data_IF_575960527337
#
_entry.id   IF_575960527337
#
_cell.length_a   1.000
_cell.length_b   1.000
_cell.length_c   1.000
_cell.angle_alpha   90.00
_cell.angle_beta   90.00
_cell.angle_gamma   90.00
#
_symmetry.space_group_name_H-M   'P 1'
#
loop_
_entity.id
_entity.type
_entity.pdbx_description
1 polymer ?
#
# COMPACT_ATOMS: atom_id res chain seq x y z
N UNK A 1 -5.79 1.12 35.18
CA UNK A 1 -4.41 -0.43 34.62
C UNK A 1 -3.05 -0.38 33.98
N UNK A 2 -2.05 -1.16 34.69
CA UNK A 2 -1.46 -0.88 34.19
C UNK A 2 -1.15 -0.63 32.18
N UNK A 3 -0.05 0.20 32.05
CA UNK A 3 0.05 0.58 30.57
C UNK A 3 0.54 -0.90 30.08
N UNK A 4 -0.04 -1.57 29.00
CA UNK A 4 0.03 -2.58 28.19
C UNK A 4 1.14 -1.97 27.24
N UNK A 5 2.42 -2.41 27.54
CA UNK A 5 3.42 -2.08 26.38
C UNK A 5 3.41 -2.78 25.69
N UNK A 6 3.45 -2.63 24.40
CA UNK A 6 3.48 -3.27 23.15
C UNK A 6 4.92 -3.36 22.86
N UNK A 7 5.66 -4.47 22.43
CA UNK A 7 6.57 -4.83 21.88
C UNK A 7 6.75 -4.14 20.11
N UNK A 8 5.49 -5.12 19.39
CA UNK A 8 5.17 -4.59 18.16
C UNK A 8 4.21 -3.98 17.73
N UNK A 9 3.79 -3.93 16.84
CA UNK A 9 2.65 -2.04 16.10
C UNK A 9 2.33 -3.32 14.68
N UNK A 10 1.04 -3.72 14.34
CA UNK A 10 0.65 -4.33 13.20
C UNK A 10 -0.50 -3.03 13.03
N UNK A 11 0.06 -2.28 11.94
CA UNK A 11 -0.74 -1.14 11.40
C UNK A 11 -1.11 -1.73 10.27
N UNK A 12 -2.77 -1.40 9.58
CA UNK A 12 -3.38 -2.15 8.59
C UNK A 12 -4.57 -0.82 8.09
N UNK A 13 -4.71 -1.02 6.91
CA UNK A 13 -6.06 0.52 6.56
C UNK A 13 -7.31 -0.78 7.00
N UNK A 14 -7.98 0.42 7.44
CA UNK A 14 -9.70 0.34 8.29
C UNK A 14 -10.50 0.17 7.12
N UNK A 15 -11.24 -0.82 7.08
CA UNK A 15 -12.43 -0.68 6.26
C UNK A 15 -12.51 -1.43 4.63
N UNK A 16 -10.91 -1.48 4.81
CA UNK A 16 -10.81 -2.10 2.90
C UNK A 16 -9.55 -3.39 3.19
N UNK A 17 -9.10 -3.62 3.97
CA UNK A 17 -8.82 -5.20 4.72
C UNK A 17 -9.47 -6.22 4.53
N UNK A 18 -9.26 -7.76 4.32
CA UNK A 18 -9.31 -9.12 4.55
C UNK A 18 -8.44 -9.44 5.00
N UNK A 19 -8.66 -10.66 6.40
CA UNK A 19 -7.57 -11.30 6.66
C UNK A 19 -7.64 -12.51 5.92
N UNK A 20 -7.55 -13.18 5.47
CA UNK A 20 -8.02 -14.70 5.33
C UNK A 20 -7.44 -15.94 5.75
N UNK A 21 -5.95 -15.55 6.18
CA UNK A 21 -5.11 -16.75 6.56
C UNK A 21 -4.80 -15.92 7.88
N UNK A 22 -4.25 -16.61 9.13
CA UNK A 22 -3.32 -16.46 9.89
C UNK A 22 -1.79 -15.71 9.80
N UNK A 23 -1.61 -14.89 10.26
CA UNK A 23 -0.34 -14.16 10.12
C UNK A 23 0.62 -13.85 11.51
N UNK A 24 0.16 -14.65 12.28
CA UNK A 24 1.11 -14.73 13.53
C UNK A 24 2.47 -14.48 13.73
N UNK A 25 2.55 -15.79 12.62
CA UNK A 25 4.31 -15.43 12.21
C UNK A 25 5.01 -14.95 12.17
N UNK A 26 4.27 -13.76 11.23
CA UNK A 26 4.87 -11.99 10.76
C UNK A 26 5.59 -12.08 11.86
N UNK A 27 5.09 -11.82 13.35
CA UNK A 27 5.29 -11.47 14.59
C UNK A 27 6.67 -12.19 15.17
N UNK A 28 7.04 -13.14 14.92
CA UNK A 28 7.59 -13.81 15.00
C UNK A 28 9.35 -13.99 14.59
N UNK A 29 9.37 -13.58 13.83
CA UNK A 29 10.52 -12.99 12.56
C UNK A 29 10.60 -11.35 12.34
N UNK A 30 12.24 -11.17 12.42
CA UNK A 30 12.43 -9.80 12.66
C UNK A 30 11.77 -8.43 13.05
N UNK A 31 11.80 -8.79 14.14
CA UNK A 31 11.01 -8.23 15.19
C UNK A 31 11.55 -6.78 15.27
N UNK A 32 12.74 -6.55 15.40
CA UNK A 32 13.62 -5.79 15.51
C UNK A 32 13.57 -4.53 13.98
N UNK A 33 13.00 -4.48 13.04
CA UNK A 33 13.01 -3.68 11.64
C UNK A 33 11.10 -3.27 11.70
N UNK A 34 11.31 -2.79 10.47
CA UNK A 34 10.24 -2.34 10.00
C UNK A 34 9.97 -3.63 8.55
N UNK A 35 8.41 -3.99 8.36
CA UNK A 35 8.12 -4.73 7.42
C UNK A 35 7.25 -4.51 6.75
N UNK A 36 7.32 -4.10 5.41
CA UNK A 36 6.48 -4.09 4.43
C UNK A 36 6.27 -4.59 3.34
N UNK A 37 5.30 -4.81 2.17
CA UNK A 37 4.81 -5.39 1.25
C UNK A 37 5.13 -4.30 0.23
N UNK A 38 6.00 -4.54 -0.96
CA UNK A 38 6.25 -3.96 -1.75
C UNK A 38 5.02 -3.62 -2.96
N UNK A 39 4.61 -2.90 -3.65
CA UNK A 39 3.87 -2.81 -4.70
C UNK A 39 4.16 -2.96 -5.96
N UNK A 40 3.47 -3.68 -6.73
CA UNK A 40 3.61 -3.54 -8.29
C UNK A 40 3.17 -2.39 -8.89
N UNK A 41 3.87 -0.93 -8.85
CA UNK A 41 3.10 0.10 -9.09
C UNK A 41 4.64 0.64 -9.88
N UNK A 42 4.61 1.55 -10.55
CA UNK A 42 5.48 2.27 -11.16
C UNK A 42 5.57 3.68 -10.19
N UNK A 43 6.69 4.63 -10.56
CA UNK A 43 7.25 5.46 -9.52
C UNK A 43 6.03 6.73 -9.98
N UNK A 44 4.97 6.33 -10.98
CA UNK A 44 4.47 8.01 -11.45
C UNK A 44 3.44 8.65 -10.21
N UNK A 45 3.17 7.50 -9.11
CA UNK A 45 2.46 7.58 -7.95
C UNK A 45 3.39 9.12 -7.53
N UNK A 46 4.18 8.88 -7.25
CA UNK A 46 5.32 9.57 -6.42
C UNK A 46 5.49 10.79 -7.20
N UNK A 47 5.65 11.25 -8.76
CA UNK A 47 5.85 11.96 -9.67
C UNK A 47 4.01 12.89 -9.69
N UNK A 48 3.15 12.62 -9.45
CA UNK A 48 2.08 12.73 -9.24
C UNK A 48 2.06 13.74 -7.50
N UNK A 49 1.72 13.34 -6.55
CA UNK A 49 1.33 13.69 -5.44
C UNK A 49 3.34 14.21 -4.79
N UNK A 50 4.19 14.00 -5.23
CA UNK A 50 5.48 15.14 -4.87
C UNK A 50 4.53 16.70 -4.72
N UNK A 51 4.54 17.06 -5.95
CA UNK A 51 4.21 18.28 -6.07
C UNK A 51 2.96 18.89 -5.84
N UNK A 52 2.68 19.89 -4.94
CA UNK A 52 1.89 20.71 -4.37
C UNK A 52 1.76 20.47 -2.95
N UNK A 53 2.33 19.05 -2.26
CA UNK A 53 2.46 18.33 -1.30
C UNK A 53 3.34 18.56 0.14
N UNK A 54 4.38 19.10 -1.02
CA UNK A 54 5.49 19.47 -0.59
C UNK A 54 6.29 20.38 -0.86
N UNK A 55 7.16 21.39 -0.06
CA UNK A 55 8.30 22.34 -0.46
C UNK A 55 9.44 21.55 -2.00
N UNK A 56 9.10 22.91 -2.75
CA UNK A 56 9.92 22.09 -4.15
C UNK A 56 11.40 21.59 -3.62
N UNK A 57 12.37 22.45 -2.82
CA UNK A 57 13.88 21.53 -2.17
C UNK A 57 13.13 20.50 -1.55
N UNK A 58 12.40 20.42 -0.67
CA UNK A 58 11.89 19.23 0.28
C UNK A 58 11.62 17.94 -0.73
N UNK A 59 10.91 18.11 -1.72
CA UNK A 59 9.77 17.37 -2.38
C UNK A 59 11.07 16.63 -3.75
N UNK A 60 11.97 17.20 -4.18
CA UNK A 60 13.35 17.05 -4.66
C UNK A 60 14.09 16.00 -4.54
N UNK A 61 14.76 16.19 -3.08
CA UNK A 61 14.97 15.80 -2.45
C UNK A 61 14.49 14.27 -2.15
N UNK A 62 12.85 14.34 -1.60
CA UNK A 62 12.66 13.03 -1.40
C UNK A 62 12.51 12.30 -2.87
N UNK A 63 12.31 12.75 -4.05
CA UNK A 63 11.92 11.91 -4.96
C UNK A 63 13.17 11.32 -5.45
N UNK A 64 14.25 12.11 -5.58
CA UNK A 64 15.82 11.29 -5.97
C UNK A 64 16.45 10.47 -5.15
N UNK A 65 16.32 10.47 -3.65
CA UNK A 65 16.36 9.18 -2.68
C UNK A 65 15.12 8.09 -3.59
N UNK A 66 13.59 8.26 -3.33
CA UNK A 66 12.65 7.18 -3.73
C UNK A 66 12.94 6.90 -5.17
N UNK A 67 12.80 7.44 -6.10
CA UNK A 67 13.32 7.13 -7.81
C UNK A 67 13.76 5.66 -8.29
N UNK A 68 14.63 5.01 -7.44
CA UNK A 68 14.75 4.09 -8.03
C UNK A 68 14.27 2.55 -6.89
N UNK A 69 13.63 2.89 -5.90
CA UNK A 69 13.44 1.71 -4.59
C UNK A 69 12.14 1.38 -5.14
N UNK A 70 11.13 0.40 -5.21
CA UNK A 70 9.75 -0.16 -5.22
C UNK A 70 9.14 0.61 -4.35
N UNK A 71 7.98 0.89 -4.77
CA UNK A 71 7.23 1.29 -3.72
C UNK A 71 6.55 0.77 -2.87
N UNK A 72 6.54 0.36 -1.44
CA UNK A 72 5.96 0.14 -0.43
C UNK A 72 4.65 0.57 -0.29
N UNK A 73 3.55 -0.14 0.28
CA UNK A 73 2.14 0.04 0.93
C UNK A 73 1.93 0.40 1.88
N UNK A 74 1.29 1.43 2.64
CA UNK A 74 1.31 1.73 3.68
C UNK A 74 0.08 1.15 4.83
N UNK A 75 -0.47 0.42 3.99
CA UNK A 75 -1.97 0.09 4.64
C UNK A 75 -1.39 -1.67 5.28
N UNK A 76 -0.86 -1.98 4.80
CA UNK A 76 0.00 -2.76 5.90
C UNK A 76 1.67 -3.12 6.88
N UNK A 77 1.84 -2.05 7.76
CA UNK A 77 3.17 -2.18 8.25
C UNK A 77 3.12 -3.20 9.33
N UNK A 78 4.15 -3.64 9.64
CA UNK A 78 4.77 -4.90 10.90
C UNK A 78 5.96 -3.58 11.33
N UNK A 79 6.11 -3.26 12.63
CA UNK A 79 7.32 -2.65 13.18
C UNK A 79 7.82 -2.76 14.57
N UNK A 80 8.36 -2.43 15.37
CA UNK A 80 8.64 -2.00 16.43
C UNK A 80 8.36 -1.26 16.64
N UNK A 81 7.31 -0.84 18.22
CA UNK A 81 6.51 0.19 18.95
C UNK A 81 7.61 1.15 18.43
N UNK A 82 8.84 1.63 18.94
CA UNK A 82 9.59 2.52 19.13
C UNK A 82 9.79 3.44 17.64
N UNK A 83 10.39 2.43 16.73
CA UNK A 83 10.23 2.67 15.02
C UNK A 83 8.92 3.53 14.97
N UNK A 84 7.64 2.58 14.77
CA UNK A 84 6.19 2.87 14.20
C UNK A 84 5.64 3.94 14.93
N UNK A 85 6.69 4.64 16.08
CA UNK A 85 6.50 6.30 16.80
C UNK A 85 7.19 7.21 16.21
N UNK A 86 8.05 6.48 15.92
CA UNK A 86 9.30 7.39 15.15
C UNK A 86 8.87 7.88 13.79
N UNK A 87 7.60 6.68 13.18
CA UNK A 87 7.34 6.66 11.87
C UNK A 87 6.18 7.83 11.70
N UNK A 88 5.31 8.14 12.68
CA UNK A 88 4.08 8.71 13.19
C UNK A 88 5.05 10.08 13.31
N UNK A 89 5.71 10.05 14.10
CA UNK A 89 6.15 11.65 14.25
C UNK A 89 6.68 12.53 13.15
N UNK A 90 7.13 11.50 12.55
CA UNK A 90 7.83 11.96 10.99
C UNK A 90 6.83 12.31 9.81
N UNK A 91 5.69 11.60 9.73
CA UNK A 91 4.42 11.57 9.31
C UNK A 91 4.13 13.40 9.92
N UNK A 92 3.84 13.43 11.08
CA UNK A 92 2.91 14.71 11.49
C UNK A 92 3.80 15.97 11.61
N UNK A 93 5.23 15.85 11.53
CA UNK A 93 6.39 16.81 11.02
C UNK A 93 6.59 16.79 9.13
N UNK A 94 6.34 16.03 8.18
CA UNK A 94 6.57 16.43 6.63
C UNK A 94 5.11 16.45 6.39
N UNK A 95 4.14 15.93 6.73
CA UNK A 95 2.67 16.00 6.59
C UNK A 95 1.60 17.46 6.77
N UNK A 96 2.02 18.49 5.85
CA UNK A 96 1.26 19.81 6.37
C UNK A 96 0.18 19.89 6.32
N UNK A 97 -0.64 19.44 4.97
CA UNK A 97 -1.65 19.51 5.02
C UNK A 97 -2.57 18.07 4.87
N UNK A 98 -3.31 17.56 6.03
CA UNK A 98 -3.90 16.33 6.16
C UNK A 98 -5.22 16.02 5.76
N UNK A 99 -5.86 16.46 4.80
CA UNK A 99 -6.93 16.25 4.40
C UNK A 99 -6.32 15.85 2.90
N UNK A 100 -5.21 16.19 2.51
CA UNK A 100 -4.52 15.45 0.95
C UNK A 100 -3.93 14.04 1.21
N UNK A 101 -4.45 13.46 0.00
CA UNK A 101 -4.23 12.17 -0.74
C UNK A 101 -3.26 12.04 -1.00
N UNK A 102 -2.49 11.16 0.21
CA UNK A 102 -0.91 10.25 -0.86
C UNK A 102 0.62 11.18 0.04
N UNK A 103 0.33 12.31 0.66
CA UNK A 103 1.65 12.44 1.50
C UNK A 103 2.02 12.03 2.49
N UNK A 104 1.12 11.08 2.65
CA UNK A 104 1.64 10.04 4.06
C UNK A 104 2.34 8.93 3.54
N UNK A 105 2.07 8.04 2.27
CA UNK A 105 2.23 7.04 1.81
C UNK A 105 3.87 7.41 1.06
N UNK A 106 4.50 8.55 0.54
CA UNK A 106 5.86 9.28 0.39
C UNK A 106 6.53 9.71 1.49
N UNK A 107 5.87 9.61 2.39
CA UNK A 107 6.21 9.85 3.90
C UNK A 107 7.13 8.91 4.31
N UNK A 108 6.13 7.92 4.53
CA UNK A 108 5.82 6.48 4.71
C UNK A 108 7.52 5.48 4.15
N UNK A 109 7.50 5.98 2.66
CA UNK A 109 8.49 4.96 1.79
C UNK A 109 9.77 5.39 2.48
N UNK A 110 9.85 7.19 2.42
CA UNK A 110 10.86 7.99 2.75
C UNK A 110 11.78 7.64 3.67
N UNK A 111 11.13 7.31 4.67
CA UNK A 111 11.37 7.40 5.98
C UNK A 111 11.78 6.03 6.80
N UNK A 112 10.95 5.07 5.99
CA UNK A 112 11.54 3.29 6.13
C UNK A 112 13.01 2.91 5.73
N UNK A 113 12.91 3.58 4.37
CA UNK A 113 13.66 3.35 3.61
C UNK A 113 15.09 3.94 4.17
N UNK A 114 14.95 4.96 4.78
CA UNK A 114 16.52 4.91 5.66
C UNK A 114 16.47 4.68 7.12
N UNK A 115 15.54 4.38 7.57
CA UNK A 115 15.49 3.17 8.99
C UNK A 115 16.42 1.85 8.60
N UNK A 116 15.83 0.86 8.05
CA UNK A 116 15.51 -0.73 7.51
C UNK A 116 14.43 -1.21 6.93
N UNK A 117 14.30 -1.75 5.88
CA UNK A 117 12.97 -2.66 5.81
C UNK A 117 13.13 -3.78 5.35
N UNK A 118 12.95 -4.81 5.55
CA UNK A 118 12.00 -6.11 5.40
C UNK A 118 11.14 -6.14 4.35
N UNK A 119 11.27 -7.11 3.01
CA UNK A 119 10.07 -7.05 2.09
C UNK A 119 8.97 -8.38 2.49
N UNK A 120 8.14 -8.41 2.99
CA UNK A 120 6.97 -9.07 2.75
C UNK A 120 6.75 -9.52 1.79
N UNK A 121 6.44 -10.83 1.71
CA UNK A 121 5.50 -11.43 0.50
C UNK A 121 4.06 -10.35 -0.24
N UNK A 122 3.82 -10.29 -1.43
CA UNK A 122 2.60 -8.95 -1.68
C UNK A 122 1.54 -10.31 -1.38
N UNK A 123 1.34 -11.75 -0.94
CA UNK A 123 -0.18 -11.75 -0.52
C UNK A 123 -0.07 -11.32 0.98
N UNK A 124 0.86 -10.81 1.77
CA UNK A 124 0.41 -9.99 3.63
C UNK A 124 -0.06 -8.75 2.94
N UNK A 125 -0.26 -8.01 1.72
CA UNK A 125 -1.00 -7.05 1.44
C UNK A 125 -1.20 -6.64 -0.05
N UNK A 126 -2.14 -7.67 -0.32
CA UNK A 126 -2.51 -7.76 -2.01
C UNK A 126 -3.25 -6.64 -2.29
N UNK A 127 -2.68 -6.08 -3.15
CA UNK A 127 -3.81 -4.99 -4.01
C UNK A 127 -4.41 -5.31 -4.93
N UNK A 128 -6.08 -5.43 -4.87
CA UNK A 128 -6.48 -6.19 -5.89
C UNK A 128 -6.88 -4.60 -7.09
N UNK A 129 -5.94 -4.05 -6.89
CA UNK A 129 -6.13 -2.48 -7.87
C UNK A 129 -4.87 -2.26 -8.96
N UNK A 130 -3.69 -3.06 -8.54
CA UNK A 130 -2.61 -2.66 -8.93
C UNK A 130 -1.16 -3.80 -9.00
N UNK A 131 -2.41 -4.86 -8.99
CA UNK A 131 -1.79 -6.31 -9.33
C UNK A 131 -1.69 -6.27 -11.04
N UNK A 132 -0.26 -6.57 -11.51
CA UNK A 132 0.30 -7.19 -12.79
C UNK A 132 -0.50 -8.65 -12.74
N UNK A 133 -0.33 -9.43 -11.28
CA UNK A 133 -0.41 -10.82 -11.34
C UNK A 133 -1.89 -10.40 -10.81
N UNK A 134 -2.88 -11.13 -11.32
CA UNK A 134 -4.60 -10.65 -11.53
C UNK A 134 -4.53 -11.89 -10.63
N UNK A 135 -6.30 -12.02 -10.15
CA UNK A 135 -6.57 -13.10 -8.75
C UNK A 135 -7.49 -13.96 -9.75
N UNK A 136 -7.86 -14.74 -8.78
CA UNK A 136 -8.94 -15.57 -8.60
C UNK A 136 -10.24 -15.87 -7.86
N UNK A 137 -10.87 -15.10 -7.48
CA UNK A 137 -12.66 -15.32 -6.52
C UNK A 137 -12.65 -16.47 -6.64
N UNK A 138 -12.73 -17.42 -5.53
CA UNK A 138 -13.65 -18.32 -5.08
C UNK A 138 -15.10 -18.66 -4.06
N UNK A 139 -15.96 -18.67 -4.31
CA UNK A 139 -16.78 -18.62 -3.14
C UNK A 139 -16.61 -17.14 -1.80
N UNK A 140 -15.86 -16.13 -2.45
CA UNK A 140 -16.16 -15.26 -1.75
C UNK A 140 -14.42 -14.87 -0.82
N UNK A 141 -13.23 -15.98 -1.98
CA UNK A 141 -12.41 -16.00 -0.90
C UNK A 141 -11.23 -15.82 -2.70
N UNK A 142 -9.91 -14.72 -2.27
CA UNK A 142 -9.37 -14.19 -3.09
C UNK A 142 -8.00 -15.29 -2.93
N UNK A 143 -7.61 -15.59 -4.63
CA UNK A 143 -6.20 -16.10 -4.72
C UNK A 143 -5.37 -15.63 -5.81
N UNK A 144 -4.41 -15.65 -5.70
CA UNK A 144 -2.92 -15.38 -6.98
C UNK A 144 -3.54 -16.50 -8.49
N UNK A 145 -3.18 -16.33 -8.96
CA UNK A 145 -3.63 -17.28 -10.14
C UNK A 145 -3.09 -18.41 -10.80
N UNK A 146 -1.64 -18.80 -9.54
CA UNK A 146 -1.47 -20.16 -9.38
C UNK A 146 -2.01 -21.02 -8.19
N UNK A 147 -3.19 -20.58 -8.14
CA UNK A 147 -4.08 -21.11 -7.08
C UNK A 147 -3.17 -20.55 -5.36
N UNK A 148 -2.72 -20.23 -5.27
CA UNK A 148 -1.79 -19.55 -3.63
C UNK A 148 -2.80 -18.43 -2.95
N UNK A 149 -3.55 -19.14 -1.70
CA UNK A 149 -4.67 -17.91 -1.06
C UNK A 149 -3.73 -17.11 -0.62
N UNK A 150 -4.55 -15.94 -1.24
CA UNK A 150 -3.92 -14.46 -0.11
C UNK A 150 -4.30 -14.43 1.04
N UNK A 151 -3.20 -14.00 1.63
CA UNK A 151 -3.95 -13.94 2.94
C UNK A 151 -4.05 -12.79 3.53
N UNK A 152 -3.74 -11.65 3.42
CA UNK A 152 -4.75 -10.48 3.34
C UNK A 152 -4.84 -9.50 2.16
N UNK A 153 -5.77 -9.08 1.77
CA UNK A 153 -6.59 -8.62 0.55
C UNK A 153 -6.83 -6.73 0.72
N UNK A 154 -6.20 -6.22 0.21
CA UNK A 154 -6.45 -4.72 0.14
C UNK A 154 -7.44 -4.42 -1.62
N UNK A 155 -8.78 -3.76 -0.48
CA UNK A 155 -9.34 -3.39 -2.04
C UNK A 155 -9.01 -1.92 -1.90
N UNK A 156 -8.13 -1.47 -1.81
CA UNK A 156 -7.67 0.22 -2.07
C UNK A 156 -8.24 0.95 -2.88
N UNK A 157 -8.59 2.21 -2.21
CA UNK A 157 -9.25 3.42 -3.05
C UNK A 157 -9.94 4.10 -2.14
N UNK A 158 -9.21 5.74 -2.68
CA UNK A 158 -10.32 6.82 -2.21
C UNK A 158 -11.02 6.89 -1.80
N UNK A 159 -12.18 6.43 -2.71
CA UNK A 159 -13.61 6.43 -2.25
C UNK A 159 -14.28 4.83 -2.69
N UNK A 160 -15.53 4.44 -2.51
CA UNK A 160 -16.19 3.46 -2.68
C UNK A 160 -16.84 3.15 -4.17
N UNK A 161 -16.71 3.88 -4.87
CA UNK A 161 -17.27 3.67 -6.43
C UNK A 161 -15.99 3.45 -7.39
N UNK A 162 -14.66 3.55 -7.22
CA UNK A 162 -13.13 3.39 -7.15
C UNK A 162 -12.59 1.99 -6.69
N UNK A 163 -13.33 1.26 -5.81
CA UNK A 163 -12.86 -0.29 -5.76
C UNK A 163 -13.57 -0.97 -6.63
N UNK A 164 -12.56 -1.86 -7.23
CA UNK A 164 -13.16 -3.21 -7.99
C UNK A 164 -14.01 -3.83 -7.01
N UNK A 165 -14.21 -4.22 -5.75
CA UNK A 165 -15.17 -5.38 -5.26
C UNK A 165 -16.09 -4.41 -4.33
N UNK A 166 -17.05 -4.84 -4.78
CA UNK A 166 -18.53 -4.06 -4.02
C UNK A 166 -18.94 -5.48 -3.27
N UNK A 167 -19.49 -4.91 -2.27
CA UNK A 167 -20.06 -5.77 -1.00
C UNK A 167 -18.48 -6.55 -0.16
N UNK A 168 -17.65 -5.81 -0.19
CA UNK A 168 -16.25 -6.32 0.51
C UNK A 168 -16.06 -7.02 1.71
N UNK A 169 -16.26 -8.03 1.92
CA UNK A 169 -16.18 -8.77 3.30
C UNK A 169 -15.49 -10.22 3.36
N UNK A 170 -15.77 -10.85 4.67
CA UNK A 170 -15.51 -12.31 4.34
C UNK A 170 -16.60 -13.38 4.25
N UNK A 171 -16.74 -14.34 3.31
CA UNK A 171 -17.50 -15.30 3.17
C UNK A 171 -18.19 -15.68 1.72
N UNK A 172 -19.25 -16.28 1.76
CA UNK A 172 -19.61 -16.76 -0.06
C UNK A 172 -20.19 -15.67 -0.51
N UNK A 173 -21.26 -14.98 0.30
CA UNK A 173 -22.07 -13.63 -0.14
C UNK A 173 -21.18 -12.42 -0.43
N UNK A 174 -19.91 -12.14 0.06
CA UNK A 174 -19.34 -11.21 -0.41
C UNK A 174 -18.45 -10.87 -1.34
N UNK A 175 -17.78 -9.81 -1.71
CA UNK A 175 -16.82 -9.84 -2.70
C UNK A 175 -17.37 -9.63 -4.05
N UNK A 176 -18.14 -8.83 -4.79
CA UNK A 176 -18.67 -8.95 -5.73
C UNK A 176 -17.40 -8.07 -7.18
N UNK A 177 -17.06 -8.18 -8.22
CA UNK A 177 -16.35 -7.80 -9.18
C UNK A 177 -17.47 -7.02 -9.65
N UNK A 178 -16.52 -5.84 -9.72
CA UNK A 178 -17.13 -5.00 -11.12
C UNK A 178 -16.55 -4.58 -12.13
N UNK A 179 -16.58 -5.55 -13.36
CA UNK A 179 -15.92 -5.86 -14.51
C UNK A 179 -15.79 -4.78 -15.28
N UNK A 180 -16.64 -4.04 -15.73
CA UNK A 180 -16.43 -3.00 -16.12
C UNK A 180 -15.47 -2.11 -15.61
N UNK A 181 -15.32 -1.55 -14.62
CA UNK A 181 -13.95 -0.99 -13.91
C UNK A 181 -12.98 -2.27 -13.95
N UNK A 182 -13.27 -3.05 -13.77
CA UNK A 182 -11.80 -3.65 -14.05
C UNK A 182 -11.05 -3.96 -15.52
N UNK A 183 -11.88 -4.12 -16.33
CA UNK A 183 -11.50 -3.92 -17.41
C UNK A 183 -10.92 -2.60 -18.15
N UNK A 184 -11.33 -1.77 -17.52
CA UNK A 184 -10.80 -0.20 -17.67
C UNK A 184 -9.72 0.07 -16.71
N UNK A 185 -9.24 -0.12 -15.62
CA UNK A 185 -8.25 -0.56 -14.97
C UNK A 185 -7.22 -1.37 -15.96
N UNK A 186 -7.61 -2.47 -15.99
CA UNK A 186 -6.79 -2.83 -16.98
C UNK A 186 -6.22 -2.29 -18.10
N UNK A 187 -6.89 -1.72 -19.06
CA UNK A 187 -6.79 -1.14 -20.05
C UNK A 187 -5.70 0.51 -19.84
N UNK A 188 -6.07 1.00 -18.77
CA UNK A 188 -5.51 2.11 -17.93
C UNK A 188 -3.97 1.65 -18.22
N UNK A 189 -3.86 0.94 -17.40
CA UNK A 189 -2.51 0.10 -16.72
C UNK A 189 -1.65 -0.32 -18.00
N UNK A 190 -2.56 -0.82 -18.67
CA UNK A 190 -1.56 -1.31 -20.34
C UNK A 190 -0.89 -0.35 -21.13
N UNK A 191 -1.90 0.79 -21.17
CA UNK A 191 -1.62 2.23 -21.80
C UNK A 191 -0.75 3.34 -20.71
N UNK A 192 -0.49 2.96 -19.28
CA UNK A 192 0.17 4.01 -18.54
C UNK A 192 1.74 4.58 -18.84
N UNK A 193 2.53 3.48 -19.69
CA UNK A 193 3.74 3.71 -20.23
C UNK A 193 3.72 4.68 -21.83
N UNK A 194 2.13 4.58 -22.38
CA UNK A 194 2.47 5.88 -23.69
C UNK A 194 1.81 7.19 -22.95
N UNK A 195 1.04 6.50 -22.10
CA UNK A 195 0.31 8.39 -21.44
C UNK A 195 1.32 9.04 -20.85
N UNK A 196 2.53 8.12 -20.19
CA UNK A 196 3.44 8.97 -19.47
C UNK A 196 4.39 9.98 -20.31
N UNK A 197 4.47 9.46 -22.06
CA UNK A 197 5.10 10.05 -22.74
C UNK A 197 4.53 11.39 -23.25
N UNK A 198 2.70 11.16 -23.25
CA UNK A 198 2.07 12.17 -23.38
C UNK A 198 2.28 13.24 -22.44
N UNK A 199 1.69 13.10 -20.77
CA UNK A 199 1.96 13.90 -20.18
C UNK A 199 2.65 14.50 -19.88
N UNK A 200 4.15 14.39 -20.14
CA UNK A 200 5.00 15.51 -19.94
C UNK A 200 5.32 15.48 -18.26
N UNK A 201 5.16 14.77 -17.62
CA UNK A 201 4.85 14.97 -16.17
C UNK A 201 6.46 14.94 -15.94
N UNK A 202 7.11 16.78 -15.59
CA UNK A 202 7.90 17.42 -14.88
C UNK A 202 8.07 17.39 -13.76
N UNK A 203 9.14 16.88 -13.13
CA UNK A 203 9.19 17.31 -11.64
C UNK A 203 10.22 18.13 -11.56
#
# INVERSE_FOLDING_TARGET
>A
MPERDYDQVLFCDGGDIIFQENISHLFNKNNNVFRAVPLDMEMLFFEYYIPGNFSKALGKRIYEFLKDKPILNAGFILAPKSKFVNLCREIKKLVKNKDRYGPDQIVFNYFIYRDSVIFLDKKYNFLINVGKIGFKLKEGVFYKKNGEKIAVVHNAGRSEPLRLINNFGYGRQFNKTKELLFTLKKIFYANMAKLKDIAKLRI
#
